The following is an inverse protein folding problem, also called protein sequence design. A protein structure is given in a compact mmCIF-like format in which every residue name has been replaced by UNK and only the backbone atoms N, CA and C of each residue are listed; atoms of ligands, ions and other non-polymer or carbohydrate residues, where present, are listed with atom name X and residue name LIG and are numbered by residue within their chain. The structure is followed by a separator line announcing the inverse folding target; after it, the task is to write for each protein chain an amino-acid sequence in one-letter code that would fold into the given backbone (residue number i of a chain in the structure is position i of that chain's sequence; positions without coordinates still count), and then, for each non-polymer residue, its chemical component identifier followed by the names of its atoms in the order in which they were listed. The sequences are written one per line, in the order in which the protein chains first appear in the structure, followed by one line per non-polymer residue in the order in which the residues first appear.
data_IF_240116186789
#
_entry.id   IF_240116186789
#
_cell.length_a   1.000
_cell.length_b   1.000
_cell.length_c   1.000
_cell.angle_alpha   90.00
_cell.angle_beta   90.00
_cell.angle_gamma   90.00
#
_symmetry.space_group_name_H-M   'P 1'
#
loop_
_entity.id
_entity.type
_entity.pdbx_description
1 polymer ?
#
# COMPACT_ATOMS: atom_id res chain seq x y z
N UNK A 1 -3.85 -0.75 -13.30
CA UNK A 1 -4.19 -0.76 -12.52
C UNK A 1 -5.29 0.26 -12.35
N UNK A 2 -6.43 0.62 -12.19
CA UNK A 2 -6.79 1.63 -12.59
C UNK A 2 -7.22 2.30 -10.55
N UNK A 3 -6.51 3.23 -10.47
CA UNK A 3 -6.70 4.35 -9.22
C UNK A 3 -8.21 4.78 -8.82
N UNK A 4 -8.77 3.73 -7.92
CA UNK A 4 -9.98 4.06 -7.48
C UNK A 4 -9.99 4.86 -6.36
N UNK A 5 -10.29 6.40 -6.57
CA UNK A 5 -10.71 7.23 -5.96
C UNK A 5 -12.05 6.82 -5.44
N UNK A 6 -12.48 7.08 -3.86
CA UNK A 6 -13.53 6.98 -3.28
C UNK A 6 -14.22 8.87 -3.35
N UNK A 7 -15.13 8.97 -3.41
CA UNK A 7 -15.58 9.84 -3.94
C UNK A 7 -16.96 9.64 -2.88
N UNK A 8 -17.29 10.73 -2.10
CA UNK A 8 -17.84 10.30 -1.19
C UNK A 8 -19.06 11.33 -1.84
N UNK A 9 -20.26 10.79 -2.32
CA UNK A 9 -21.73 11.20 -3.07
C UNK A 9 -21.82 12.56 -2.03
N UNK A 10 -21.44 12.84 -0.72
CA UNK A 10 -21.79 14.29 0.14
C UNK A 10 -20.25 15.11 0.25
N UNK A 11 -19.58 14.95 -0.60
CA UNK A 11 -18.47 15.66 -0.61
C UNK A 11 -18.26 17.28 -0.56
N UNK A 12 -19.66 17.53 -1.60
CA UNK A 12 -19.87 18.86 -1.68
C UNK A 12 -20.85 19.69 -0.54
N UNK A 13 -21.42 18.66 0.49
CA UNK A 13 -21.98 19.31 1.42
C UNK A 13 -20.66 19.41 2.93
N UNK A 14 -19.64 19.05 2.54
CA UNK A 14 -18.90 19.31 3.73
C UNK A 14 -19.01 21.14 3.39
N UNK A 15 -18.66 21.30 5.16
CA UNK A 15 -18.91 22.88 5.57
C UNK A 15 -17.74 23.58 4.63
N UNK A 16 -16.56 22.74 4.93
CA UNK A 16 -14.89 23.61 4.07
C UNK A 16 -15.14 23.97 2.56
N UNK A 17 -15.67 22.98 2.15
CA UNK A 17 -15.88 22.60 0.71
C UNK A 17 -16.92 23.46 0.11
N UNK A 18 -18.01 23.79 0.82
CA UNK A 18 -19.28 24.77 1.03
C UNK A 18 -18.64 25.82 1.04
N UNK A 19 -18.17 26.25 2.23
CA UNK A 19 -17.45 27.88 2.57
C UNK A 19 -16.36 28.14 1.62
N UNK A 20 -15.60 26.96 1.01
CA UNK A 20 -14.33 27.48 -0.71
C UNK A 20 -15.15 27.67 -1.93
N UNK A 21 -16.33 26.92 -2.13
CA UNK A 21 -17.76 27.14 -3.46
C UNK A 21 -18.26 28.85 -3.18
N UNK A 22 -18.44 28.86 -1.82
CA UNK A 22 -19.37 30.31 -1.71
C UNK A 22 -17.55 31.26 -2.39
N UNK A 23 -16.14 31.22 -1.35
CA UNK A 23 -15.55 32.57 -1.98
C UNK A 23 -14.65 32.15 -2.90
N UNK A 24 -14.63 30.41 -3.53
CA UNK A 24 -13.60 30.64 -4.87
C UNK A 24 -14.72 30.25 -6.74
N UNK A 25 -16.07 29.63 -5.98
CA UNK A 25 -16.75 29.43 -6.54
C UNK A 25 -16.84 27.84 -7.15
N UNK A 26 -17.12 27.24 -8.21
CA UNK A 26 -16.75 26.31 -8.77
C UNK A 26 -15.25 25.38 -9.28
N UNK A 27 -14.22 26.39 -9.43
CA UNK A 27 -12.70 26.36 -9.82
C UNK A 27 -12.21 26.45 -8.29
N UNK A 28 -12.70 26.70 -7.12
CA UNK A 28 -11.73 26.01 -5.96
C UNK A 28 -12.65 24.58 -5.72
N UNK A 29 -13.70 24.04 -6.05
CA UNK A 29 -14.06 22.67 -5.63
C UNK A 29 -13.29 21.49 -7.24
N UNK A 30 -12.98 22.54 -8.31
CA UNK A 30 -12.00 21.56 -9.45
C UNK A 30 -10.55 21.75 -8.59
N UNK A 31 -10.04 22.58 -8.14
CA UNK A 31 -8.84 22.59 -7.40
C UNK A 31 -8.69 21.65 -6.25
N UNK A 32 -9.73 21.65 -5.44
CA UNK A 32 -10.04 20.63 -4.47
C UNK A 32 -9.23 19.44 -4.74
N UNK A 33 -10.26 18.70 -5.74
CA UNK A 33 -10.20 17.32 -6.37
C UNK A 33 -9.49 16.80 -7.34
N UNK A 34 -8.77 18.02 -7.82
CA UNK A 34 -7.53 17.66 -8.66
C UNK A 34 -6.40 17.45 -7.58
N UNK A 35 -6.01 18.03 -6.33
CA UNK A 35 -5.34 18.12 -5.72
C UNK A 35 -5.18 16.74 -5.31
N UNK A 36 -6.61 16.11 -4.68
CA UNK A 36 -6.85 14.73 -4.19
C UNK A 36 -6.67 13.57 -4.79
N UNK A 37 -6.97 13.90 -6.22
CA UNK A 37 -6.57 12.78 -7.61
C UNK A 37 -4.94 12.28 -7.57
N UNK A 38 -4.28 13.65 -7.46
CA UNK A 38 -2.32 13.88 -7.79
C UNK A 38 -2.02 13.32 -5.84
N UNK A 39 -2.41 13.40 -4.91
CA UNK A 39 -2.42 13.36 -3.52
C UNK A 39 -2.13 11.55 -3.47
N UNK A 40 -3.50 11.17 -3.93
CA UNK A 40 -3.89 9.41 -3.70
C UNK A 40 -2.85 8.56 -4.43
N UNK A 41 -2.14 9.05 -5.61
CA UNK A 41 -0.93 8.68 -6.35
C UNK A 41 0.13 8.57 -6.19
N UNK A 42 0.54 9.60 -4.96
CA UNK A 42 1.41 9.49 -3.74
C UNK A 42 1.82 8.42 -2.93
N UNK A 43 2.92 8.10 -2.36
CA UNK A 43 2.73 7.34 -1.55
C UNK A 43 2.63 7.78 -0.22
N UNK A 44 1.61 7.46 0.81
CA UNK A 44 1.63 7.90 1.92
C UNK A 44 0.59 8.99 1.83
N UNK A 45 0.00 9.69 0.53
CA UNK A 45 -1.26 10.15 0.40
C UNK A 45 -0.50 11.81 0.68
N UNK A 46 0.93 12.13 0.50
CA UNK A 46 1.48 13.59 0.75
C UNK A 46 2.42 13.81 -0.63
N UNK A 47 2.62 15.03 -0.53
CA UNK A 47 3.37 15.89 -1.98
C UNK A 47 4.17 16.51 -1.02
N UNK A 48 5.22 17.25 -1.74
CA UNK A 48 5.98 18.16 -1.53
C UNK A 48 5.81 19.24 -2.08
N UNK A 49 5.97 20.89 -1.23
CA UNK A 49 5.48 22.04 -2.06
C UNK A 49 6.37 22.41 -2.71
N UNK A 50 7.22 22.02 -3.29
CA UNK A 50 7.73 22.26 -4.39
C UNK A 50 7.32 21.68 -6.06
N UNK A 51 5.94 21.05 -5.73
CA UNK A 51 5.47 20.29 -6.66
C UNK A 51 3.95 21.49 -7.15
N UNK A 52 3.96 21.92 -6.47
CA UNK A 52 3.04 23.07 -6.69
C UNK A 52 2.86 24.29 -7.65
N UNK A 53 4.16 24.88 -8.42
CA UNK A 53 3.98 25.45 -9.72
C UNK A 53 3.74 24.58 -10.92
N UNK A 54 3.98 23.43 -10.84
CA UNK A 54 3.52 22.66 -11.79
C UNK A 54 1.85 22.14 -11.55
N UNK A 55 1.26 22.03 -10.07
CA UNK A 55 -0.19 21.50 -10.51
C UNK A 55 -0.59 23.17 -10.77
N UNK A 56 -0.26 23.88 -10.45
CA UNK A 56 -1.03 25.37 -10.24
C UNK A 56 -0.94 25.93 -12.03
N UNK A 57 -0.21 25.63 -12.46
CA UNK A 57 -0.09 25.78 -13.88
C UNK A 57 -1.02 24.62 -14.60
N UNK A 58 -1.07 22.88 -14.12
CA UNK A 58 -2.49 22.43 -14.56
C UNK A 58 -3.69 22.45 -14.56
N UNK A 59 -3.79 23.13 -13.07
CA UNK A 59 -5.09 23.47 -12.93
C UNK A 59 -5.40 24.84 -13.54
N UNK A 60 -4.23 25.27 -14.25
CA UNK A 60 -4.80 26.93 -14.66
C UNK A 60 -5.01 27.82 -13.79
N UNK A 61 -3.86 27.93 -12.52
CA UNK A 61 -4.29 29.13 -12.03
C UNK A 61 -3.23 29.66 -11.19
N UNK A 62 -3.19 30.59 -10.23
CA UNK A 62 -1.54 31.80 -9.49
C UNK A 62 -1.16 30.08 -8.88
N UNK A 63 0.26 30.22 -8.22
CA UNK A 63 0.89 29.51 -7.25
C UNK A 63 0.09 30.18 -5.89
N UNK A 64 0.35 31.40 -5.73
CA UNK A 64 -0.43 31.95 -4.64
C UNK A 64 -1.53 31.40 -4.52
N UNK A 65 -2.82 31.34 -5.55
CA UNK A 65 -3.88 31.00 -5.41
C UNK A 65 -3.83 29.82 -4.78
N UNK A 66 -3.07 28.83 -5.60
CA UNK A 66 -2.89 26.98 -5.14
C UNK A 66 -2.51 27.16 -3.46
N UNK A 67 -1.64 28.03 -3.07
CA UNK A 67 -0.61 28.04 -1.61
C UNK A 67 -1.62 28.37 -0.29
N UNK A 68 -2.63 29.58 -1.11
CA UNK A 68 -3.68 30.18 -0.46
C UNK A 68 -4.22 28.98 -0.10
N UNK A 69 -5.22 28.47 -0.73
CA UNK A 69 -5.82 27.25 -0.82
C UNK A 69 -5.66 26.39 0.34
N UNK A 70 -4.61 25.93 -0.31
CA UNK A 70 -3.88 24.56 0.87
C UNK A 70 -3.77 24.79 2.24
N UNK A 71 -3.16 26.41 2.29
CA UNK A 71 -2.98 26.77 3.88
C UNK A 71 -4.23 27.28 4.34
N UNK A 72 -4.91 27.65 3.50
CA UNK A 72 -6.42 28.41 4.38
C UNK A 72 -7.45 27.73 4.24
N UNK A 73 -7.84 26.71 3.88
CA UNK A 73 -8.68 25.83 3.70
C UNK A 73 -9.32 25.52 4.31
N UNK A 74 -8.23 24.67 5.45
CA UNK A 74 -8.50 23.53 6.68
C UNK A 74 -8.94 22.19 5.90
N UNK A 75 -8.42 22.34 4.24
CA UNK A 75 -8.97 20.91 3.74
C UNK A 75 -7.56 20.03 3.71
N UNK A 76 -6.33 21.01 3.98
CA UNK A 76 -5.04 20.21 4.09
C UNK A 76 -4.11 20.51 5.25
N UNK A 77 -3.10 19.68 5.32
CA UNK A 77 -2.22 19.39 6.25
C UNK A 77 -0.92 20.10 5.60
N UNK A 78 -0.40 20.90 6.27
CA UNK A 78 0.96 21.23 5.56
C UNK A 78 1.90 20.87 6.71
N UNK A 79 2.89 20.17 6.42
CA UNK A 79 3.81 19.53 7.65
C UNK A 79 5.98 19.89 6.88
N UNK A 80 6.02 20.73 7.90
CA UNK A 80 7.18 21.07 7.01
C UNK A 80 7.43 21.69 5.38
N UNK A 81 7.91 20.49 5.13
CA UNK A 81 8.31 20.25 2.97
C UNK A 81 6.76 19.84 2.43
N UNK A 82 6.13 18.86 3.18
CA UNK A 82 5.19 18.60 2.40
C UNK A 82 3.64 18.62 3.08
N UNK A 83 2.61 18.43 1.95
CA UNK A 83 1.37 18.41 2.64
C UNK A 83 0.83 16.71 2.14
N UNK A 84 -0.20 17.09 2.43
CA UNK A 84 -1.68 16.06 2.32
C UNK A 84 -3.00 16.32 2.89
N UNK A 85 -4.08 15.58 2.99
CA UNK A 85 -5.78 15.64 2.97
C UNK A 85 -5.59 14.88 4.00
N UNK A 86 -6.31 15.09 5.23
CA UNK A 86 -6.15 14.01 5.97
C UNK A 86 -7.24 13.98 5.98
N UNK A 87 -8.38 14.48 5.07
CA UNK A 87 -10.00 14.03 4.97
C UNK A 87 -10.13 12.36 4.09
N UNK A 88 -8.32 12.77 2.57
CA UNK A 88 -8.07 11.36 1.81
C UNK A 88 -7.87 10.43 2.67
N UNK A 89 -6.43 10.50 3.89
CA UNK A 89 -6.43 9.36 4.49
C UNK A 89 -7.23 8.58 5.39
N UNK A 90 -8.39 9.06 5.82
CA UNK A 90 -8.92 8.41 6.40
C UNK A 90 -9.86 7.61 5.77
N UNK A 91 -10.57 8.84 4.45
CA UNK A 91 -11.34 7.38 3.34
C UNK A 91 -10.05 6.08 2.79
N UNK A 92 -9.17 6.69 2.57
CA UNK A 92 -7.98 5.49 1.82
C UNK A 92 -8.08 4.28 3.21
N UNK A 93 -8.22 4.73 4.25
CA UNK A 93 -7.49 3.61 5.29
C UNK A 93 -8.21 2.45 5.40
N UNK A 94 -9.79 2.18 4.84
CA UNK A 94 -10.35 1.12 4.89
C UNK A 94 -9.22 0.11 3.34
N UNK A 95 -8.89 0.75 2.83
CA UNK A 95 -8.24 0.26 1.40
C UNK A 95 -7.04 -0.19 1.93
N UNK A 96 -6.00 0.55 2.95
CA UNK A 96 -4.73 0.09 3.26
C UNK A 96 -4.76 -0.51 4.02
N UNK A 97 -5.55 -0.96 4.68
CA UNK A 97 -5.81 -2.07 5.75
C UNK A 97 -6.33 -3.68 5.59
N UNK A 98 -6.90 -3.56 4.29
CA UNK A 98 -7.22 -4.77 3.21
C UNK A 98 -6.03 -4.75 2.22
N UNK A 99 -5.04 -4.26 1.66
CA UNK A 99 -3.76 -4.50 0.97
C UNK A 99 -2.98 -4.99 2.14
N UNK A 100 -2.59 -4.59 3.26
CA UNK A 100 -1.93 -5.02 4.47
C UNK A 100 -1.77 -6.42 4.89
N UNK A 101 -3.42 -7.17 5.13
CA UNK A 101 -3.65 -7.89 5.39
C UNK A 101 -3.56 -8.84 4.02
N UNK A 102 -3.75 -8.81 3.17
CA UNK A 102 -3.64 -9.86 1.91
C UNK A 102 -2.15 -9.28 1.64
N UNK A 103 -0.78 -8.50 2.17
CA UNK A 103 0.52 -8.89 2.30
C UNK A 103 0.52 -9.79 3.51
N UNK A 104 0.03 -9.31 4.18
CA UNK A 104 0.52 -10.31 5.77
C UNK A 104 0.01 -11.56 5.38
N UNK A 105 -1.16 -12.18 4.39
CA UNK A 105 -1.68 -13.35 4.20
C UNK A 105 -0.81 -14.42 3.44
N UNK A 106 -0.19 -13.72 2.39
CA UNK A 106 0.70 -13.65 0.98
C UNK A 106 2.24 -14.24 1.74
N UNK A 107 2.30 -13.31 2.54
CA UNK A 107 3.50 -13.70 3.55
C UNK A 107 3.31 -15.05 4.45
N UNK A 108 2.43 -14.70 5.10
CA UNK A 108 1.85 -15.88 5.91
C UNK A 108 2.00 -17.58 4.98
N UNK A 109 1.39 -17.54 3.73
CA UNK A 109 1.33 -18.54 2.90
C UNK A 109 2.42 -18.90 2.72
N UNK A 110 3.52 -18.21 2.62
CA UNK A 110 4.91 -18.17 1.93
C UNK A 110 5.93 -18.93 2.73
N UNK A 111 5.76 -18.60 3.59
CA UNK A 111 6.38 -19.30 4.77
C UNK A 111 5.84 -20.51 5.09
N UNK A 112 4.25 -20.66 5.59
CA UNK A 112 3.62 -21.51 5.72
C UNK A 112 4.45 -23.25 4.75
N UNK A 113 4.57 -22.93 2.93
CA UNK A 113 5.06 -23.49 2.19
C UNK A 113 6.44 -23.88 2.19
N UNK A 114 7.02 -22.67 3.07
CA UNK A 114 8.62 -23.12 2.89
C UNK A 114 8.68 -23.88 3.99
N UNK A 115 8.18 -23.85 5.18
CA UNK A 115 8.17 -25.00 5.71
C UNK A 115 7.69 -26.25 5.44
N UNK A 116 6.77 -26.25 4.66
CA UNK A 116 6.46 -27.70 4.43
C UNK A 116 7.51 -28.18 3.30
N UNK A 117 8.24 -27.56 2.54
CA UNK A 117 8.98 -27.86 1.75
C UNK A 117 10.41 -28.54 2.72
N UNK A 118 10.85 -27.75 3.30
CA UNK A 118 11.71 -27.96 4.39
C UNK A 118 11.49 -29.19 5.46
N UNK A 119 10.14 -29.64 5.67
CA UNK A 119 9.51 -30.33 6.42
C UNK A 119 9.67 -32.16 5.47
N UNK A 120 9.17 -31.92 4.42
CA UNK A 120 9.42 -32.62 3.20
C UNK A 120 10.98 -33.49 2.85
N UNK A 121 11.50 -31.94 2.53
CA UNK A 121 13.39 -32.64 2.16
C UNK A 121 13.66 -33.50 3.87
N UNK A 122 13.25 -32.46 5.51
CA UNK A 122 14.07 -33.45 6.05
C UNK A 122 13.32 -35.06 6.49
N UNK A 123 11.73 -35.65 6.39
CA UNK A 123 11.26 -36.68 6.36
C UNK A 123 11.67 -37.66 4.96
N UNK A 124 12.55 -36.86 4.04
CA UNK A 124 13.22 -37.75 2.98
C UNK A 124 14.69 -38.18 3.64
N UNK A 125 15.09 -37.05 3.64
CA UNK A 125 16.38 -37.73 4.40
C UNK A 125 16.74 -38.69 5.59
N UNK A 126 15.67 -38.80 6.19
CA UNK A 126 15.42 -39.60 7.20
C UNK A 126 14.65 -41.00 6.79
N UNK A 127 14.12 -41.10 5.74
CA UNK A 127 13.82 -42.21 5.59
C UNK A 127 15.13 -43.13 4.30
N UNK A 128 16.05 -42.35 3.51
CA UNK A 128 17.12 -42.56 2.93
C UNK A 128 17.96 -43.23 4.23
N UNK A 129 18.00 -42.26 5.09
CA UNK A 129 19.01 -43.08 6.42
C UNK A 129 18.82 -43.93 6.60
N UNK A 130 17.68 -44.42 6.82
CA UNK A 130 17.05 -46.20 7.38
C UNK A 130 17.32 -46.69 6.65
N UNK A 131 16.85 -46.84 4.79
CA UNK A 131 17.38 -47.90 4.03
C UNK A 131 18.57 -48.15 3.75
N UNK A 132 19.56 -47.13 3.92
CA UNK A 132 21.29 -47.36 4.26
C UNK A 132 21.57 -48.48 5.52
N UNK A 133 20.93 -48.03 6.32
CA UNK A 133 20.80 -48.75 7.23
C UNK A 133 20.38 -50.44 7.27
N UNK A 134 19.37 -50.83 6.67
CA UNK A 134 18.95 -52.14 6.41
C UNK A 134 19.70 -52.73 5.89
N UNK A 135 20.32 -51.86 4.35
CA UNK A 135 20.66 -52.63 3.10
C UNK A 135 22.84 -52.86 3.45
N UNK A 136 23.14 -52.44 4.94
CA UNK A 136 24.10 -52.44 5.47
C UNK A 136 24.48 -53.74 6.52
N UNK A 137 23.35 -54.81 6.40
CA UNK A 137 22.89 -55.44 7.70
C UNK A 137 23.91 -56.90 6.70
N UNK A 138 24.82 -57.69 7.81
CA UNK A 138 25.89 -58.54 7.37
C UNK A 138 25.76 -59.69 6.35
N UNK A 139 26.09 -59.85 5.32
CA UNK A 139 25.87 -61.08 4.17
C UNK A 139 26.84 -62.09 5.39
N UNK A 140 25.75 -63.25 5.78
CA UNK A 140 26.75 -64.35 6.43
C UNK A 140 26.32 -65.09 4.87
N UNK A 141 28.16 -65.43 4.69
CA UNK A 141 28.45 -66.22 4.21
C UNK A 141 28.35 -67.51 4.41
N UNK A 142 28.00 -68.78 3.50
CA UNK A 142 28.05 -70.15 4.43
C UNK A 142 29.63 -70.21 4.25
N UNK A 143 30.33 -70.95 4.97
CA UNK A 143 31.40 -71.02 5.05
C UNK A 143 31.32 -72.90 4.72
N UNK A 144 32.02 -73.35 3.66
CA UNK A 144 32.19 -74.33 3.71
C UNK A 144 32.93 -75.42 3.90
N UNK A 145 33.12 -76.18 4.74
CA UNK A 145 33.21 -77.55 5.00
C UNK A 145 34.44 -78.35 4.07
N UNK A 146 35.48 -78.96 4.49
CA UNK A 146 36.64 -79.44 3.88
C UNK A 146 36.10 -80.86 4.35
#
# INVERSE_FOLDING_TARGET
MDSYLIHDANAGNNFKIMMMIQKEGMKGYGIYWMILEFLRLQEGYKADLRVLPILAQKMRVTVATLKRFIYESGLFRVDDTTFSSPGLTRRMGPLEAKREANRESGRRGGLANQQKIRQGMQSDALAINKTNKINNSPSISPQGET
#
